data_IF_757276319525
#
_entry.id   IF_757276319525
#
_cell.length_a   1.000
_cell.length_b   1.000
_cell.length_c   1.000
_cell.angle_alpha   90.00
_cell.angle_beta   90.00
_cell.angle_gamma   90.00
#
_symmetry.space_group_name_H-M   'P 1'
#
loop_
_entity.id
_entity.type
_entity.pdbx_description
1 polymer ?
#
# COMPACT_ATOMS: atom_id res chain seq x y z
N UNK A 1 -37.66 11.59 3.32
CA UNK A 1 -37.27 12.81 2.13
C UNK A 1 -35.91 13.17 2.32
N UNK A 2 -35.61 13.71 3.88
CA UNK A 2 -34.62 14.44 3.55
C UNK A 2 -33.00 13.74 3.34
N UNK A 3 -33.00 12.58 4.07
CA UNK A 3 -32.01 11.85 4.04
C UNK A 3 -31.78 11.55 2.50
N UNK A 4 -32.55 11.53 1.58
CA UNK A 4 -32.42 11.22 -0.06
C UNK A 4 -31.66 12.78 -0.86
N UNK A 5 -32.72 13.88 0.30
CA UNK A 5 -31.64 15.66 -0.54
C UNK A 5 -30.66 15.14 -0.16
N UNK A 6 -30.18 14.64 1.41
CA UNK A 6 -29.07 15.21 1.85
C UNK A 6 -27.91 14.35 0.85
N UNK A 7 -27.61 12.77 0.85
CA UNK A 7 -27.13 12.06 -0.30
C UNK A 7 -26.92 12.71 -2.05
N UNK A 8 -27.60 13.30 -2.35
CA UNK A 8 -27.69 14.26 -3.62
C UNK A 8 -27.57 15.24 -3.48
N UNK A 9 -27.43 15.89 -2.32
CA UNK A 9 -26.50 17.13 -2.32
C UNK A 9 -24.90 17.07 -2.40
N UNK A 10 -24.72 15.79 -1.62
CA UNK A 10 -23.37 15.15 -0.96
C UNK A 10 -22.56 14.57 -2.16
N UNK A 11 -23.42 13.72 -3.12
CA UNK A 11 -22.84 13.57 -3.95
C UNK A 11 -22.42 14.44 -5.31
N UNK A 12 -23.17 16.05 -5.24
CA UNK A 12 -22.74 16.63 -5.89
C UNK A 12 -21.83 17.84 -5.63
N UNK A 13 -21.88 17.65 -4.29
CA UNK A 13 -21.00 18.91 -3.73
C UNK A 13 -19.68 18.20 -3.40
N UNK A 14 -19.61 16.66 -3.72
CA UNK A 14 -18.59 16.14 -3.24
C UNK A 14 -17.40 16.71 -3.95
N UNK A 15 -16.31 17.23 -3.29
CA UNK A 15 -15.25 17.75 -3.33
C UNK A 15 -14.05 16.94 -4.48
N UNK A 16 -13.50 17.41 -5.67
CA UNK A 16 -12.75 16.59 -6.86
C UNK A 16 -11.46 16.40 -6.01
N UNK A 17 -10.20 15.60 -6.55
CA UNK A 17 -9.45 14.89 -6.49
C UNK A 17 -8.34 15.87 -6.24
N UNK A 18 -8.58 17.07 -7.59
CA UNK A 18 -7.73 18.28 -7.33
C UNK A 18 -7.98 19.00 -6.09
N UNK A 19 -9.22 19.06 -5.54
CA UNK A 19 -9.09 20.03 -4.14
C UNK A 19 -8.39 19.61 -3.06
N UNK A 20 -9.15 18.04 -3.18
CA UNK A 20 -8.81 16.96 -1.81
C UNK A 20 -7.31 17.41 -1.46
N UNK A 21 -6.20 17.41 -2.85
CA UNK A 21 -4.87 16.76 -2.57
C UNK A 21 -4.16 17.87 -2.71
N UNK A 22 -4.97 18.95 -2.96
CA UNK A 22 -4.30 19.85 -3.35
C UNK A 22 -3.27 20.21 -2.05
N UNK A 23 -2.09 21.20 -2.13
CA UNK A 23 -0.93 21.20 -1.15
C UNK A 23 -0.31 22.83 -1.71
N UNK A 24 -0.04 23.55 -0.20
CA UNK A 24 0.76 24.70 -0.31
C UNK A 24 1.90 24.34 -0.19
N UNK A 25 2.83 24.08 -0.81
CA UNK A 25 4.33 23.71 -0.64
C UNK A 25 5.13 24.65 0.03
N UNK A 26 4.78 25.76 0.28
CA UNK A 26 5.29 26.89 1.44
C UNK A 26 5.07 26.12 2.85
N UNK A 27 3.86 26.34 3.22
CA UNK A 27 3.10 25.81 4.71
C UNK A 27 3.22 24.35 4.85
N UNK A 28 3.40 23.20 4.00
CA UNK A 28 2.92 22.03 3.73
C UNK A 28 1.68 21.59 4.15
N UNK A 29 0.57 22.67 4.19
CA UNK A 29 -0.90 22.30 4.26
C UNK A 29 -1.74 22.59 3.27
N UNK A 30 -2.67 21.23 3.49
CA UNK A 30 -4.00 21.36 2.96
C UNK A 30 -5.17 22.42 2.90
N UNK A 31 -5.78 23.17 1.60
CA UNK A 31 -6.24 24.66 1.94
C UNK A 31 -7.93 23.92 2.00
N UNK A 32 -8.24 22.84 1.81
CA UNK A 32 -9.44 22.24 2.01
C UNK A 32 -9.71 21.90 3.64
N UNK A 33 -9.13 21.26 4.34
CA UNK A 33 -9.05 20.95 5.43
C UNK A 33 -8.22 21.34 6.55
N UNK A 34 -7.06 22.43 6.59
CA UNK A 34 -6.93 23.21 6.90
C UNK A 34 -5.49 22.09 7.78
N UNK A 35 -5.04 21.02 7.85
CA UNK A 35 -4.16 20.29 8.08
C UNK A 35 -3.11 20.27 7.15
N UNK A 36 -2.21 20.34 8.41
CA UNK A 36 -0.68 20.19 7.65
C UNK A 36 -0.11 18.72 8.05
N UNK A 37 0.44 18.29 6.64
CA UNK A 37 1.13 17.08 6.12
C UNK A 37 2.57 16.91 7.87
N UNK A 38 2.33 15.47 8.06
CA UNK A 38 3.66 14.79 8.74
C UNK A 38 4.71 15.18 8.19
N UNK A 39 5.47 15.78 9.15
CA UNK A 39 6.85 16.00 9.06
C UNK A 39 7.99 15.03 8.65
N UNK A 40 7.83 13.67 8.52
CA UNK A 40 8.17 12.85 7.69
C UNK A 40 8.16 13.06 6.31
N UNK A 41 7.24 13.42 5.90
CA UNK A 41 6.67 13.27 4.25
C UNK A 41 7.02 14.96 3.60
N UNK A 42 7.77 15.59 4.20
CA UNK A 42 7.87 16.77 3.78
C UNK A 42 9.12 17.27 2.99
N UNK A 43 10.23 16.14 3.26
CA UNK A 43 11.28 16.18 2.15
C UNK A 43 11.04 15.15 0.95
N UNK A 44 10.29 14.07 1.12
CA UNK A 44 9.88 13.91 -0.14
C UNK A 44 8.52 14.23 -1.03
N UNK A 45 7.71 15.47 -0.23
CA UNK A 45 7.17 16.23 -1.25
C UNK A 45 7.73 17.39 -2.09
N UNK A 46 9.38 17.53 -1.40
CA UNK A 46 9.86 18.37 -1.82
C UNK A 46 10.80 18.22 -3.06
N UNK A 47 11.01 16.84 -3.06
CA UNK A 47 12.28 15.98 -3.80
C UNK A 47 11.36 15.43 -4.88
N UNK A 48 10.29 15.11 -4.86
CA UNK A 48 10.01 14.00 -5.53
C UNK A 48 8.04 14.13 -6.59
N UNK A 49 7.64 13.27 -6.89
CA UNK A 49 6.91 13.56 -7.99
C UNK A 49 5.70 12.71 -7.50
N UNK A 50 4.38 13.36 -7.73
CA UNK A 50 3.00 12.90 -7.47
C UNK A 50 3.18 11.39 -9.09
N UNK A 51 2.26 10.20 -9.04
CA UNK A 51 2.23 9.29 -9.76
C UNK A 51 1.77 10.61 -11.09
N UNK A 52 0.75 11.22 -11.02
CA UNK A 52 -0.46 11.68 -12.44
C UNK A 52 0.83 13.00 -12.95
N UNK A 53 1.52 13.66 -11.72
CA UNK A 53 2.59 14.58 -12.77
C UNK A 53 3.35 13.97 -13.52
N UNK A 54 3.43 12.28 -13.73
CA UNK A 54 4.61 12.17 -14.28
C UNK A 54 4.02 11.36 -15.36
N UNK A 55 2.67 10.59 -15.02
CA UNK A 55 2.09 10.14 -16.17
C UNK A 55 1.44 11.30 -17.33
N UNK A 56 1.53 12.77 -17.41
CA UNK A 56 0.68 13.29 -18.11
C UNK A 56 1.86 14.01 -19.60
N UNK A 57 3.44 13.77 -18.54
CA UNK A 57 4.41 14.39 -19.34
C UNK A 57 4.77 12.61 -20.33
N UNK A 58 3.86 11.56 -20.40
CA UNK A 58 3.70 10.63 -21.64
C UNK A 58 2.40 10.33 -22.12
N UNK A 59 2.96 9.61 -23.33
CA UNK A 59 1.48 9.80 -24.49
C UNK A 59 0.66 8.27 -23.70
N UNK A 60 -0.41 8.89 -23.77
CA UNK A 60 -1.95 7.90 -23.09
C UNK A 60 -1.68 7.54 -22.00
N UNK A 61 -0.97 8.61 -21.06
CA UNK A 61 -0.83 8.33 -19.49
C UNK A 61 -0.18 7.53 -19.30
N UNK A 62 1.02 7.13 -19.88
CA UNK A 62 2.02 6.04 -19.32
C UNK A 62 0.88 4.48 -19.53
N UNK A 63 0.29 4.40 -19.98
CA UNK A 63 -0.17 2.94 -19.88
C UNK A 63 0.26 2.12 -20.64
N UNK A 64 0.73 0.53 -20.38
CA UNK A 64 1.76 -0.33 -19.77
C UNK A 64 3.04 0.27 -19.80
N UNK A 65 3.54 1.34 -19.10
CA UNK A 65 4.67 1.71 -18.57
C UNK A 65 4.66 0.91 -17.03
N UNK A 66 5.75 0.75 -16.73
CA UNK A 66 6.07 0.25 -15.06
C UNK A 66 6.59 1.44 -14.29
N UNK A 67 5.89 1.90 -13.53
CA UNK A 67 6.04 2.64 -12.23
C UNK A 67 6.17 2.07 -11.06
N UNK A 68 7.43 2.97 -10.12
CA UNK A 68 7.63 1.93 -8.61
C UNK A 68 7.60 3.42 -7.82
N UNK A 69 8.45 2.91 -6.90
CA UNK A 69 7.86 4.50 -5.55
C UNK A 69 9.56 4.17 -4.74
N UNK A 70 9.66 5.24 -4.53
CA UNK A 70 11.31 5.19 -4.11
C UNK A 70 11.24 4.80 -2.47
N UNK A 71 10.45 5.35 -1.72
CA UNK A 71 10.04 4.13 -0.46
C UNK A 71 10.33 2.59 -0.65
N UNK A 72 9.49 1.84 -1.91
CA UNK A 72 10.24 0.80 -2.04
C UNK A 72 11.34 0.16 -2.44
N UNK A 73 12.01 1.12 -3.29
CA UNK A 73 13.37 1.25 -3.69
C UNK A 73 14.41 1.35 -2.35
N UNK A 74 14.24 1.81 -1.38
CA UNK A 74 15.03 2.14 0.06
C UNK A 74 14.20 0.88 0.83
N UNK A 75 13.43 0.33 0.90
CA UNK A 75 12.90 -0.26 1.55
C UNK A 75 13.68 -2.26 1.14
N UNK A 76 12.73 -2.78 0.03
CA UNK A 76 12.86 -3.55 -0.85
C UNK A 76 14.52 -3.73 -2.03
N UNK A 77 15.15 -4.93 -1.70
CA UNK A 77 16.53 -5.11 -3.03
C UNK A 77 15.57 -6.06 -4.01
N UNK A 78 14.02 -6.18 -3.97
CA UNK A 78 13.65 -7.52 -4.46
C UNK A 78 12.62 -5.78 -5.48
N UNK A 79 12.57 -6.86 -6.84
CA UNK A 79 11.39 -5.34 -7.78
C UNK A 79 10.40 -5.06 -7.20
N UNK A 80 9.79 -4.24 -7.01
CA UNK A 80 8.33 -3.69 -6.86
C UNK A 80 7.84 -2.72 -7.90
N UNK A 81 7.02 -2.85 -8.29
CA UNK A 81 6.54 -1.91 -9.13
C UNK A 81 4.93 -2.29 -9.56
N UNK A 82 4.51 -1.26 -10.23
CA UNK A 82 2.64 -1.27 -11.08
C UNK A 82 3.09 -1.12 -12.23
N UNK A 83 2.60 -1.85 -13.09
CA UNK A 83 2.20 -1.97 -14.64
C UNK A 83 0.95 -1.08 -14.57
N UNK A 84 0.88 -0.07 -15.37
CA UNK A 84 -0.34 0.75 -15.19
C UNK A 84 -1.15 0.31 -17.03
N UNK A 85 -2.69 0.22 -16.65
CA UNK A 85 -3.32 -0.61 -17.22
C UNK A 85 -4.39 0.40 -17.86
N UNK A 86 -5.03 0.81 -16.83
CA UNK A 86 -6.16 1.89 -16.74
C UNK A 86 -5.98 3.03 -16.00
N UNK A 87 -5.96 4.59 -16.16
CA UNK A 87 -5.76 5.72 -16.29
C UNK A 87 -7.47 6.61 -16.02
N UNK A 88 -7.88 7.35 -14.98
CA UNK A 88 -9.26 8.26 -14.51
C UNK A 88 -8.16 9.82 -14.44
N UNK A 89 -7.84 10.72 -15.44
CA UNK A 89 -7.26 12.08 -14.62
C UNK A 89 -8.83 12.86 -14.49
N UNK A 90 -8.54 13.56 -13.10
CA UNK A 90 -9.44 14.76 -12.50
C UNK A 90 -9.16 15.91 -14.04
N UNK A 91 -9.99 15.88 -15.13
CA UNK A 91 -9.93 16.78 -15.75
C UNK A 91 -10.61 18.68 -15.36
N UNK A 92 -10.85 18.38 -13.94
CA UNK A 92 -10.47 19.71 -13.20
C UNK A 92 -9.64 20.39 -12.80
N UNK A 93 -8.44 19.75 -12.78
CA UNK A 93 -6.88 20.30 -12.47
C UNK A 93 -6.69 20.69 -13.81
N UNK A 94 -6.37 22.01 -14.02
CA UNK A 94 -5.31 22.70 -14.77
C UNK A 94 -3.98 22.23 -15.32
N UNK A 95 -3.58 20.99 -14.50
CA UNK A 95 -2.05 20.52 -15.28
C UNK A 95 -2.61 18.77 -15.17
N UNK A 96 -3.67 18.65 -14.99
CA UNK A 96 -4.18 17.23 -15.32
C UNK A 96 -3.59 16.01 -13.99
N UNK A 97 -2.93 17.22 -12.89
CA UNK A 97 -1.92 16.50 -11.97
C UNK A 97 -2.93 15.16 -10.97
N UNK A 98 -4.05 15.12 -10.99
CA UNK A 98 -4.56 14.56 -10.22
C UNK A 98 -5.71 13.23 -10.61
N UNK A 99 -6.34 12.32 -10.16
CA UNK A 99 -7.32 11.13 -10.48
C UNK A 99 -6.85 9.61 -10.21
N UNK A 100 -7.34 8.79 -10.26
CA UNK A 100 -7.19 7.52 -10.26
C UNK A 100 -6.35 6.73 -11.25
N UNK A 101 -5.69 5.66 -10.79
CA UNK A 101 -4.85 4.57 -12.19
C UNK A 101 -5.06 3.15 -11.37
N UNK A 102 -5.11 2.40 -12.58
CA UNK A 102 -5.54 0.69 -11.99
C UNK A 102 -4.23 0.13 -12.58
N UNK A 103 -3.58 -0.95 -12.25
CA UNK A 103 -2.47 -1.48 -12.73
C UNK A 103 -2.23 -3.22 -12.10
N UNK A 104 -1.66 -3.42 -12.64
CA UNK A 104 -0.96 -5.22 -11.87
C UNK A 104 0.18 -4.21 -10.97
N UNK A 105 0.07 -5.38 -9.86
CA UNK A 105 1.07 -5.02 -8.87
C UNK A 105 1.66 -6.11 -8.64
N UNK A 106 3.56 -5.75 -9.14
CA UNK A 106 4.26 -6.89 -8.65
C UNK A 106 4.84 -6.40 -7.57
N UNK A 107 4.69 -7.26 -6.38
CA UNK A 107 5.58 -6.89 -5.27
C UNK A 107 6.44 -7.96 -4.67
N UNK A 108 7.83 -7.18 -4.92
CA UNK A 108 8.74 -8.21 -4.06
C UNK A 108 9.24 -9.62 -5.40
N UNK A 109 8.81 -9.23 -6.49
CA UNK A 109 9.19 -9.99 -7.47
C UNK A 109 8.19 -11.11 -7.87
N UNK A 110 6.45 -11.05 -6.92
CA UNK A 110 5.83 -11.94 -6.99
C UNK A 110 4.48 -11.42 -7.61
N UNK A 111 4.59 -11.31 -8.81
CA UNK A 111 3.54 -10.35 -9.91
C UNK A 111 2.00 -11.12 -9.29
N UNK A 112 1.18 -10.28 -8.96
CA UNK A 112 -0.49 -10.78 -9.15
C UNK A 112 -1.06 -9.93 -10.48
N UNK A 113 -1.91 -11.13 -10.74
CA UNK A 113 -2.86 -11.59 -11.86
C UNK A 113 -3.77 -10.11 -12.06
N UNK A 114 -4.27 -9.70 -11.00
CA UNK A 114 -5.94 -9.23 -10.79
C UNK A 114 -5.48 -7.21 -10.90
N UNK A 115 -5.99 -6.79 -11.56
CA UNK A 115 -6.06 -5.71 -12.24
C UNK A 115 -6.30 -4.69 -10.86
N UNK A 116 -6.00 -4.04 -10.05
CA UNK A 116 -6.02 -3.34 -8.97
C UNK A 116 -6.17 -1.59 -8.62
N UNK A 117 -6.91 -1.08 -8.12
CA UNK A 117 -6.85 0.44 -7.85
C UNK A 117 -5.24 0.50 -7.32
N UNK A 118 -4.22 1.30 -7.84
CA UNK A 118 -3.49 1.61 -7.10
C UNK A 118 -3.94 3.01 -6.07
N UNK A 119 -3.17 2.31 -4.86
CA UNK A 119 -3.26 3.65 -3.55
C UNK A 119 -2.52 4.61 -3.70
N UNK A 120 -2.73 5.51 -2.93
CA UNK A 120 -1.25 6.83 -2.47
C UNK A 120 -1.16 7.42 -3.71
N UNK A 121 -1.85 7.66 -5.01
CA UNK A 121 -1.91 8.35 -5.91
C UNK A 121 -1.29 9.58 -5.81
N UNK A 122 -1.83 10.03 -5.02
CA UNK A 122 -1.61 11.42 -4.61
C UNK A 122 -0.46 11.52 -3.86
N UNK A 123 0.47 10.98 -3.22
CA UNK A 123 1.92 10.92 -2.41
C UNK A 123 2.88 11.31 -3.73
N UNK A 124 3.55 12.33 -3.18
CA UNK A 124 4.83 12.55 -3.47
C UNK A 124 6.30 11.79 -3.59
N UNK A 125 6.00 9.94 -4.12
CA UNK A 125 6.81 8.93 -4.07
C UNK A 125 6.95 8.43 -4.87
N UNK A 126 6.70 8.99 -6.23
CA UNK A 126 6.44 8.11 -7.10
C UNK A 126 7.79 8.29 -8.39
N UNK A 127 8.24 7.39 -8.95
CA UNK A 127 9.16 7.15 -10.13
C UNK A 127 8.75 6.28 -11.00
N UNK A 128 9.16 6.68 -12.51
CA UNK A 128 8.91 6.01 -13.30
C UNK A 128 10.47 5.21 -14.12
N UNK A 129 10.40 3.90 -14.41
CA UNK A 129 10.85 3.20 -14.90
C UNK A 129 11.89 3.45 -16.51
N UNK A 130 12.68 3.95 -16.54
CA UNK A 130 12.69 3.97 -18.25
C UNK A 130 12.42 2.54 -19.34
N UNK A 131 12.25 2.89 -20.24
CA UNK A 131 11.96 2.02 -21.04
C UNK A 131 13.31 0.44 -21.16
N UNK A 132 14.30 1.24 -21.21
CA UNK A 132 15.70 0.66 -21.70
C UNK A 132 15.94 -0.42 -20.39
N UNK A 133 15.70 0.36 -19.12
CA UNK A 133 15.91 -0.17 -17.33
C UNK A 133 14.47 -1.18 -17.15
N UNK A 134 13.61 -1.16 -17.78
CA UNK A 134 12.38 -2.08 -17.57
C UNK A 134 12.76 -3.72 -17.45
N UNK A 135 13.22 -4.25 -18.44
CA UNK A 135 14.03 -5.77 -18.63
C UNK A 135 14.55 -6.21 -17.39
N UNK A 136 15.84 -5.29 -16.88
CA UNK A 136 16.70 -5.53 -16.19
C UNK A 136 16.29 -5.44 -14.86
N UNK A 137 14.98 -4.09 -14.30
CA UNK A 137 14.37 -4.25 -13.25
C UNK A 137 13.34 -5.29 -13.09
N UNK A 138 12.95 -6.03 -14.43
CA UNK A 138 11.81 -7.70 -14.08
C UNK A 138 12.84 -8.43 -14.17
N UNK A 139 14.10 -8.77 -14.13
CA UNK A 139 15.18 -9.74 -14.06
C UNK A 139 15.37 -10.09 -12.45
N UNK A 140 14.53 -10.58 -12.16
CA UNK A 140 14.57 -11.05 -10.58
C UNK A 140 14.41 -12.91 -10.64
N UNK A 141 15.67 -13.14 -9.87
CA UNK A 141 15.08 -14.59 -9.49
C UNK A 141 15.11 -14.91 -8.18
N UNK A 142 14.16 -15.35 -7.72
CA UNK A 142 13.29 -15.33 -6.55
C UNK A 142 14.08 -15.77 -5.71
N UNK A 143 14.48 -15.48 -4.19
CA UNK A 143 15.36 -15.92 -3.38
C UNK A 143 14.38 -17.28 -2.75
N UNK A 144 14.50 -18.39 -2.80
CA UNK A 144 13.87 -19.32 -2.28
C UNK A 144 13.07 -18.74 -0.73
N UNK A 145 12.56 -18.99 -0.26
CA UNK A 145 11.87 -18.30 1.06
C UNK A 145 12.01 -19.67 1.65
N UNK A 146 12.29 -19.15 3.04
CA UNK A 146 13.14 -20.22 4.03
C UNK A 146 12.00 -20.63 4.09
N UNK A 147 11.47 -22.36 4.84
CA UNK A 147 10.71 -22.90 4.99
C UNK A 147 10.14 -22.64 6.08
N UNK A 148 8.53 -22.03 6.54
CA UNK A 148 8.01 -21.44 7.77
C UNK A 148 8.36 -22.31 8.66
N UNK A 149 8.88 -21.38 9.68
CA UNK A 149 9.05 -22.44 11.21
C UNK A 149 7.82 -22.65 11.54
N UNK A 150 7.63 -24.26 11.74
CA UNK A 150 6.33 -24.90 11.66
C UNK A 150 6.72 -25.24 13.50
N UNK A 151 7.03 -25.38 13.82
CA UNK A 151 7.25 -25.79 15.62
C UNK A 151 7.98 -24.47 16.32
N UNK A 152 7.57 -24.00 17.42
CA UNK A 152 7.80 -23.03 18.40
C UNK A 152 8.23 -23.43 19.48
N UNK A 153 9.10 -23.61 20.65
CA UNK A 153 8.87 -23.21 22.31
C UNK A 153 7.62 -22.48 22.51
N UNK A 154 6.68 -23.35 24.24
CA UNK A 154 5.95 -22.35 24.57
C UNK A 154 6.79 -21.33 25.32
N UNK A 155 5.88 -20.45 25.66
CA UNK A 155 6.53 -19.67 26.40
C UNK A 155 6.78 -20.54 28.16
N UNK A 156 7.79 -19.46 28.55
CA UNK A 156 8.63 -20.07 30.08
C UNK A 156 7.19 -21.06 30.62
N UNK A 157 6.15 -19.66 31.04
CA UNK A 157 5.30 -20.47 31.88
C UNK A 157 4.36 -21.71 31.30
N UNK A 158 3.57 -21.41 30.54
CA UNK A 158 3.23 -22.41 29.75
C UNK A 158 4.08 -23.67 29.41
N UNK A 159 4.94 -23.70 29.14
CA UNK A 159 5.50 -24.69 29.21
C UNK A 159 6.52 -25.62 30.82
N UNK A 160 6.25 -24.37 31.72
CA UNK A 160 6.30 -25.49 32.89
C UNK A 160 5.36 -25.70 33.62
N UNK A 161 3.88 -25.41 33.08
CA UNK A 161 2.56 -25.86 33.61
C UNK A 161 2.71 -27.11 32.91
N UNK A 162 2.96 -27.10 31.58
CA UNK A 162 2.67 -28.50 30.82
C UNK A 162 3.34 -29.87 31.34
N UNK A 163 4.85 -29.23 31.80
CA UNK A 163 5.59 -30.09 31.95
C UNK A 163 5.14 -30.67 33.49
N UNK A 164 4.36 -29.71 34.38
CA UNK A 164 4.50 -30.32 35.76
C UNK A 164 3.18 -31.28 35.61
N UNK A 165 2.31 -30.78 34.79
CA UNK A 165 1.04 -31.65 34.27
C UNK A 165 1.96 -33.29 33.71
N UNK A 166 2.56 -33.54 32.85
CA UNK A 166 3.14 -34.56 32.23
C UNK A 166 3.64 -35.38 33.66
N UNK A 167 4.78 -34.84 34.28
CA UNK A 167 5.01 -35.42 35.32
C UNK A 167 3.92 -36.12 36.41
N UNK A 168 2.80 -35.19 36.48
CA UNK A 168 1.97 -35.74 37.77
C UNK A 168 1.14 -36.66 36.97
N UNK A 169 1.64 -36.57 35.81
CA UNK A 169 0.10 -38.19 34.71
C UNK A 169 1.14 -39.24 34.10
N UNK A 170 2.58 -39.13 34.57
CA UNK A 170 3.16 -40.10 34.53
C UNK A 170 3.99 -40.31 33.06
N UNK A 171 3.91 -39.16 32.14
CA UNK A 171 3.82 -39.20 30.75
C UNK A 171 5.39 -39.12 30.29
N UNK A 172 5.83 -39.67 29.66
CA UNK A 172 7.66 -38.70 29.34
C UNK A 172 7.62 -37.39 28.86
N UNK A 173 9.16 -37.26 29.43
CA UNK A 173 8.86 -35.36 29.50
C UNK A 173 9.58 -35.23 28.01
N UNK A 174 8.58 -35.25 27.13
CA UNK A 174 8.92 -34.58 25.76
C UNK A 174 9.25 -32.86 25.80
N UNK A 175 9.53 -32.49 25.31
CA UNK A 175 9.33 -30.82 25.09
C UNK A 175 8.54 -30.53 24.18
N UNK A 176 7.12 -29.47 24.83
CA UNK A 176 6.33 -29.32 24.31
C UNK A 176 6.52 -28.33 23.26
N UNK A 177 6.07 -28.14 22.24
CA UNK A 177 6.29 -27.48 21.15
C UNK A 177 4.61 -26.80 20.60
N UNK A 178 4.57 -25.48 19.96
CA UNK A 178 3.41 -25.32 20.03
C UNK A 178 3.48 -25.70 18.11
N UNK A 179 2.68 -26.47 17.39
CA UNK A 179 2.45 -26.28 15.63
C UNK A 179 1.78 -25.02 15.45
N UNK A 180 2.41 -23.99 15.02
CA UNK A 180 1.87 -23.12 14.07
C UNK A 180 1.04 -23.40 13.11
N UNK A 181 0.82 -24.86 12.28
CA UNK A 181 0.26 -25.33 11.07
C UNK A 181 -0.19 -24.16 10.14
N UNK A 182 -0.34 -23.10 10.39
CA UNK A 182 -0.56 -21.79 9.12
C UNK A 182 0.34 -20.39 9.62
N UNK A 183 1.31 -20.06 10.13
CA UNK A 183 1.68 -19.06 9.96
C UNK A 183 0.98 -17.94 9.21
N UNK A 184 -0.20 -17.22 10.25
CA UNK A 184 -1.37 -16.57 9.81
C UNK A 184 -0.89 -15.10 9.61
N UNK A 185 0.24 -15.29 8.95
CA UNK A 185 0.90 -13.45 8.40
C UNK A 185 -0.42 -13.12 7.86
N UNK A 186 -1.22 -12.31 8.66
CA UNK A 186 -1.94 -11.46 7.90
C UNK A 186 -1.48 -10.15 7.57
N UNK A 187 -1.54 -9.98 5.81
CA UNK A 187 -0.38 -8.99 5.14
C UNK A 187 -1.29 -7.70 6.15
N UNK A 188 -0.44 -6.89 6.13
CA UNK A 188 -1.08 -5.52 6.40
C UNK A 188 -2.42 -4.87 6.09
N UNK A 189 -2.21 -5.57 4.48
CA UNK A 189 -3.04 -5.23 3.76
C UNK A 189 -4.29 -5.97 3.93
N UNK A 190 -4.64 -6.66 4.70
CA UNK A 190 -5.91 -6.81 5.64
C UNK A 190 -6.51 -6.36 6.87
N UNK A 191 -5.59 -5.13 7.23
CA UNK A 191 -6.38 -4.35 8.21
C UNK A 191 -6.71 -3.11 7.45
N UNK A 192 -6.24 -2.70 6.54
CA UNK A 192 -6.28 -1.48 5.47
C UNK A 192 -7.58 -1.59 4.97
N UNK A 193 -8.12 -2.82 4.28
CA UNK A 193 -9.50 -3.17 3.96
C UNK A 193 -10.67 -2.90 5.28
N UNK A 194 -10.55 -2.91 6.58
CA UNK A 194 -11.19 -2.93 7.29
C UNK A 194 -11.19 -1.56 8.12
N UNK A 195 -10.02 -0.72 7.84
CA UNK A 195 -10.32 0.65 8.00
C UNK A 195 -10.69 1.16 6.84
N UNK A 196 -11.08 1.10 5.39
CA UNK A 196 -11.39 1.80 4.76
C UNK A 196 -13.67 1.46 4.95
N UNK A 197 -13.64 0.33 5.36
CA UNK A 197 -15.18 -0.16 5.83
C UNK A 197 -15.20 0.55 7.43
N UNK A 198 -14.50 1.40 7.86
CA UNK A 198 -15.21 2.25 9.23
C UNK A 198 -15.13 3.56 8.90
N UNK A 199 -14.34 3.98 7.67
CA UNK A 199 -14.27 5.43 7.39
C UNK A 199 -14.95 5.62 6.32
N UNK A 200 -16.18 5.49 6.47
CA UNK A 200 -17.72 5.81 5.47
C UNK A 200 -18.48 6.30 6.69
N UNK A 201 -17.86 6.78 7.89
CA UNK A 201 -18.77 7.75 8.27
C UNK A 201 -17.34 9.05 8.61
N UNK A 202 -17.50 10.27 8.14
CA UNK A 202 -17.41 11.39 7.98
C UNK A 202 -17.81 11.94 9.20
N UNK A 203 -16.67 12.74 9.73
CA UNK A 203 -16.83 14.11 11.00
C UNK A 203 -16.23 14.92 10.31
#
# INVERSE_FOLDING_TARGET
>A
MARKIRAYRELKSQPRDSQKYALDYQTMTRPLTGKRLPVLAWEDVRNEKRLFTLLTGLRSFGIGRVVTRKSWLEQYDEPCYWTITKVKVDYTAENMDHGKAWGYLTFRGKPENEVKEIPKVMYHDWRIVPRHEEENFKSFTPVPEPEPVRYVPYPPLMRAMILAQMQKEGKPLTEPMIDLQRPSFFPKDYFEKKREAREGTAV
#
